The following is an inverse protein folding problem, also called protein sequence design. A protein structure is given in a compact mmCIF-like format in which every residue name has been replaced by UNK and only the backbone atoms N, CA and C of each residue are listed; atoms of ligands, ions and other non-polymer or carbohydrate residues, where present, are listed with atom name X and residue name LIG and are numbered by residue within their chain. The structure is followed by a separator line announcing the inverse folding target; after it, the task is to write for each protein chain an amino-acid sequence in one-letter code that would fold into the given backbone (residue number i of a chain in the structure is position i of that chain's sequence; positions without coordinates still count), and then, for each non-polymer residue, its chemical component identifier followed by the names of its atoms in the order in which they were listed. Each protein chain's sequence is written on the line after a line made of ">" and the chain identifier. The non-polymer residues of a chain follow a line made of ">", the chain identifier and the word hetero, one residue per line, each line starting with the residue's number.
data_IF_178019011891
#
_entry.id   IF_178019011891
#
_cell.length_a   1.000
_cell.length_b   1.000
_cell.length_c   1.000
_cell.angle_alpha   90.00
_cell.angle_beta   90.00
_cell.angle_gamma   90.00
#
_symmetry.space_group_name_H-M   'P 1'
#
loop_
_entity.id
_entity.type
_entity.pdbx_description
1 polymer ?
#
# COMPACT_ATOMS: atom_id res chain seq x y z
N UNK A 1 -26.41 -47.71 7.39
CA UNK A 1 -26.49 -46.87 5.71
C UNK A 1 -26.48 -45.32 6.73
N UNK A 2 -25.71 -44.39 5.89
CA UNK A 2 -25.22 -43.10 6.98
C UNK A 2 -26.33 -42.01 5.64
N UNK A 3 -27.40 -41.89 6.17
CA UNK A 3 -28.46 -40.68 5.35
C UNK A 3 -27.52 -40.07 4.71
N UNK A 4 -28.08 -39.74 3.25
CA UNK A 4 -27.71 -38.47 2.64
C UNK A 4 -27.60 -37.54 3.33
N UNK A 5 -28.42 -36.88 3.80
CA UNK A 5 -28.70 -36.01 4.75
C UNK A 5 -27.92 -35.49 5.23
N UNK A 6 -26.95 -36.74 6.39
CA UNK A 6 -26.25 -36.46 7.05
C UNK A 6 -24.79 -36.06 6.49
N UNK A 7 -24.36 -36.68 5.50
CA UNK A 7 -23.48 -35.70 4.53
C UNK A 7 -23.96 -34.67 3.70
N UNK A 8 -24.73 -34.30 3.05
CA UNK A 8 -24.84 -32.83 2.77
C UNK A 8 -25.13 -31.99 4.25
N UNK A 9 -25.20 -32.55 5.00
CA UNK A 9 -25.04 -31.51 6.44
C UNK A 9 -23.73 -31.07 6.61
N UNK A 10 -22.67 -32.53 6.71
CA UNK A 10 -21.31 -32.17 6.91
C UNK A 10 -20.57 -31.50 5.93
N UNK A 11 -20.88 -31.57 4.95
CA UNK A 11 -20.27 -30.80 3.78
C UNK A 11 -20.87 -29.46 3.45
N UNK A 12 -21.75 -29.10 4.22
CA UNK A 12 -21.99 -27.17 4.42
C UNK A 12 -21.44 -27.00 5.38
N UNK A 13 -21.33 -28.07 6.72
CA UNK A 13 -20.59 -27.39 7.67
C UNK A 13 -19.06 -27.28 7.57
N UNK A 14 -18.47 -28.06 6.07
CA UNK A 14 -17.29 -28.28 6.05
C UNK A 14 -16.68 -26.85 5.57
N UNK A 15 -17.82 -26.61 4.46
CA UNK A 15 -17.53 -25.45 3.21
C UNK A 15 -18.01 -24.14 4.57
N UNK A 16 -18.46 -24.12 5.42
CA UNK A 16 -18.90 -22.95 6.19
C UNK A 16 -17.97 -22.68 7.01
N UNK A 17 -17.28 -23.73 7.60
CA UNK A 17 -15.72 -23.73 8.60
C UNK A 17 -14.66 -23.35 7.73
N UNK A 18 -14.75 -23.54 6.20
CA UNK A 18 -13.97 -23.23 5.23
C UNK A 18 -13.84 -21.71 4.48
N UNK A 19 -15.06 -21.07 4.99
CA UNK A 19 -15.25 -19.63 4.24
C UNK A 19 -14.80 -18.83 6.07
N UNK A 20 -13.25 -18.85 5.96
CA UNK A 20 -12.91 -18.53 7.10
C UNK A 20 -12.86 -16.69 6.20
N UNK A 21 -13.27 -15.81 6.70
CA UNK A 21 -12.74 -14.66 5.68
C UNK A 21 -11.93 -14.44 4.79
N UNK A 22 -12.26 -14.38 3.11
CA UNK A 22 -10.89 -14.19 2.69
C UNK A 22 -11.12 -12.93 2.35
N UNK A 23 -10.34 -11.98 3.17
CA UNK A 23 -10.31 -10.53 2.68
C UNK A 23 -9.10 -10.77 2.83
N UNK A 24 -8.64 -10.74 1.16
CA UNK A 24 -7.39 -10.63 0.06
C UNK A 24 -6.56 -9.46 0.72
N UNK A 25 -5.75 -9.68 1.45
CA UNK A 25 -5.34 -8.26 1.60
C UNK A 25 -3.93 -8.07 0.39
N UNK A 26 -4.61 -6.77 0.09
CA UNK A 26 -4.43 -5.36 -1.63
C UNK A 26 -3.66 -4.55 -1.25
N UNK A 27 -2.50 -4.66 -1.68
CA UNK A 27 -1.29 -3.49 -1.32
C UNK A 27 -1.62 -2.67 -2.81
N UNK A 28 -3.20 -2.42 -3.14
CA UNK A 28 -3.27 -1.71 -4.20
C UNK A 28 -2.85 0.34 -3.63
N UNK A 29 -3.40 0.72 -2.52
CA UNK A 29 -3.61 1.78 -1.70
C UNK A 29 -2.28 2.56 -1.89
N UNK A 30 -2.02 3.83 -2.44
CA UNK A 30 -0.82 4.51 -2.26
C UNK A 30 -1.02 5.90 -2.13
N UNK A 31 -0.62 7.05 -1.81
CA UNK A 31 -0.59 8.32 -1.89
C UNK A 31 0.68 8.95 -2.98
N UNK A 32 0.11 9.57 -3.75
CA UNK A 32 0.50 11.24 -4.26
C UNK A 32 1.25 12.18 -3.24
N UNK A 33 1.79 12.68 -3.27
CA UNK A 33 2.52 13.65 -1.95
C UNK A 33 2.97 14.52 -2.92
N UNK A 34 2.48 15.71 -2.77
CA UNK A 34 3.31 17.01 -3.38
C UNK A 34 3.67 17.71 -2.45
N UNK A 35 4.98 18.48 -2.53
CA UNK A 35 5.99 18.95 -0.97
C UNK A 35 6.99 19.89 -1.59
N UNK A 36 7.32 20.99 -0.75
CA UNK A 36 8.48 21.36 -0.94
C UNK A 36 9.32 21.26 -0.06
N UNK A 37 10.98 21.07 -0.63
CA UNK A 37 12.32 21.27 0.14
C UNK A 37 13.17 22.56 0.48
N UNK A 38 13.55 22.34 1.75
CA UNK A 38 14.29 23.67 2.23
C UNK A 38 15.54 23.56 1.43
N UNK A 39 16.30 21.79 1.04
CA UNK A 39 18.04 21.37 0.99
C UNK A 39 17.63 20.50 -0.04
N UNK A 40 18.71 20.01 -1.03
CA UNK A 40 18.60 19.06 -2.11
C UNK A 40 17.58 19.55 -3.38
N UNK A 41 16.97 18.45 -3.83
CA UNK A 41 16.81 18.37 -5.02
C UNK A 41 15.46 17.25 -4.78
N UNK A 42 14.37 17.26 -5.34
CA UNK A 42 13.42 16.37 -5.74
C UNK A 42 13.71 14.89 -5.86
N UNK A 43 14.84 14.34 -6.62
CA UNK A 43 15.10 13.57 -6.79
C UNK A 43 16.11 12.69 -5.73
N UNK A 44 16.55 13.33 -4.52
CA UNK A 44 17.11 12.68 -3.41
C UNK A 44 16.08 12.18 -3.01
N UNK A 45 14.75 12.48 -2.70
CA UNK A 45 13.93 11.68 -1.87
C UNK A 45 12.92 10.92 -2.83
N UNK A 46 13.46 10.38 -4.43
CA UNK A 46 12.62 9.54 -5.03
C UNK A 46 11.44 9.97 -5.87
N UNK A 47 11.37 11.62 -5.67
CA UNK A 47 10.70 12.71 -6.68
C UNK A 47 11.06 13.33 -7.83
N UNK A 48 9.99 14.34 -8.61
CA UNK A 48 10.33 14.35 -9.48
C UNK A 48 9.82 16.21 -9.23
N UNK A 49 10.83 16.98 -9.75
CA UNK A 49 9.97 18.55 -10.16
C UNK A 49 8.72 18.79 -11.03
N UNK A 50 8.01 19.56 -10.97
CA UNK A 50 6.58 19.85 -10.72
C UNK A 50 6.46 21.60 -11.26
N UNK A 51 7.05 22.03 -10.37
CA UNK A 51 7.62 23.59 -10.70
C UNK A 51 9.13 23.76 -10.08
N UNK A 52 9.28 25.39 -9.65
CA UNK A 52 10.44 25.52 -9.47
C UNK A 52 10.97 25.45 -7.87
N UNK A 53 9.75 25.34 -7.33
CA UNK A 53 9.96 24.34 -5.65
C UNK A 53 8.87 23.64 -5.27
N UNK A 54 8.17 23.27 -6.39
CA UNK A 54 7.23 21.82 -5.61
C UNK A 54 7.93 20.54 -6.42
N UNK A 55 8.01 19.37 -5.71
CA UNK A 55 7.98 18.23 -6.01
C UNK A 55 6.90 17.31 -5.69
N UNK A 56 6.83 16.36 -6.31
CA UNK A 56 5.73 15.30 -6.33
C UNK A 56 6.72 14.00 -6.39
N UNK A 57 5.86 13.15 -5.62
CA UNK A 57 6.25 11.51 -5.88
C UNK A 57 4.88 10.61 -5.36
N UNK A 58 5.32 9.07 -6.12
CA UNK A 58 4.08 8.18 -5.32
C UNK A 58 4.99 7.70 -4.32
N UNK A 59 4.46 7.50 -3.12
CA UNK A 59 4.57 6.60 -1.82
C UNK A 59 3.56 5.61 -1.64
N UNK A 60 4.53 4.54 -1.20
CA UNK A 60 3.99 3.57 -0.52
C UNK A 60 3.43 3.85 1.93
N UNK A 61 2.68 2.84 2.12
CA UNK A 61 2.54 3.91 3.71
C UNK A 61 3.90 3.55 4.46
N UNK A 62 5.20 3.30 4.23
CA UNK A 62 6.56 2.79 4.82
C UNK A 62 7.23 4.62 4.37
N UNK A 63 6.34 5.44 4.02
CA UNK A 63 6.81 6.92 3.30
C UNK A 63 7.95 6.55 2.32
N UNK A 64 8.50 5.81 1.58
CA UNK A 64 9.36 5.30 0.23
C UNK A 64 8.57 5.34 -0.92
N UNK A 65 8.97 6.18 -1.90
CA UNK A 65 8.72 6.17 -3.29
C UNK A 65 8.28 5.09 -4.05
N UNK A 66 7.14 4.67 -4.09
CA UNK A 66 7.02 3.01 -5.06
C UNK A 66 7.56 2.88 -5.84
N UNK A 67 8.11 1.38 -5.62
CA UNK A 67 8.56 1.03 -6.32
C UNK A 67 7.90 -0.18 -7.18
N UNK A 68 7.88 -0.27 -8.30
CA UNK A 68 6.61 -1.45 -9.36
C UNK A 68 5.26 -1.37 -9.01
N UNK A 69 4.44 -1.51 -9.37
CA UNK A 69 3.14 -1.67 -9.65
C UNK A 69 2.01 -1.46 -7.77
N UNK A 70 2.60 -1.99 -7.22
CA UNK A 70 1.85 -2.37 -6.29
C UNK A 70 3.02 -2.14 -4.55
N UNK A 71 2.36 -1.46 -3.41
CA UNK A 71 2.83 -1.57 -2.00
C UNK A 71 3.18 -2.90 -1.36
N UNK A 72 3.19 -4.23 -1.90
CA UNK A 72 3.65 -5.39 -1.51
C UNK A 72 5.21 -5.27 -0.80
N UNK A 73 5.41 -5.73 0.01
CA UNK A 73 6.97 -6.16 0.79
C UNK A 73 7.29 -7.37 -0.48
N UNK A 74 6.83 -8.14 -0.94
CA UNK A 74 7.56 -8.67 -2.03
C UNK A 74 6.54 -8.83 -3.18
N UNK A 75 6.62 -9.61 -4.02
CA UNK A 75 5.93 -9.76 -5.30
C UNK A 75 4.34 -9.83 -4.88
N UNK A 76 3.49 -9.73 -6.02
CA UNK A 76 1.76 -9.50 -5.66
C UNK A 76 1.28 -10.43 -6.43
N UNK A 77 0.20 -10.79 -7.16
CA UNK A 77 -0.41 -11.38 -8.12
C UNK A 77 -1.06 -9.78 -8.94
N UNK A 78 -1.13 -10.07 -9.93
CA UNK A 78 -2.26 -8.98 -11.04
C UNK A 78 -3.13 -7.98 -10.77
N UNK A 79 -3.84 -8.21 -9.46
CA UNK A 79 -4.87 -7.65 -8.78
C UNK A 79 -3.71 -6.88 -7.63
N UNK A 80 -2.57 -7.35 -7.31
CA UNK A 80 -1.84 -6.70 -6.24
C UNK A 80 -2.20 -7.10 -4.78
N UNK A 81 -2.91 -8.18 -4.80
CA UNK A 81 -3.29 -9.05 -3.77
C UNK A 81 -2.16 -9.91 -3.03
N UNK A 82 -2.47 -10.45 -2.50
CA UNK A 82 -1.92 -12.13 -2.15
C UNK A 82 0.02 -11.78 -2.09
N UNK A 83 0.02 -10.22 -1.73
CA UNK A 83 1.57 -9.88 -1.81
C UNK A 83 2.74 -10.45 -0.49
N UNK A 84 3.82 -11.05 -0.99
CA UNK A 84 4.55 -12.10 -0.37
C UNK A 84 5.29 -11.09 0.64
N UNK A 85 4.81 -11.58 1.95
CA UNK A 85 5.20 -10.67 3.29
C UNK A 85 4.25 -9.62 3.67
N UNK A 86 2.95 -9.47 3.00
CA UNK A 86 2.01 -8.63 2.79
C UNK A 86 2.45 -7.42 2.37
N UNK A 87 1.63 -6.13 2.94
CA UNK A 87 1.55 -4.64 2.52
C UNK A 87 2.68 -4.00 3.53
N UNK A 88 4.03 -3.08 2.31
CA UNK A 88 4.52 -2.16 3.48
C UNK A 88 3.82 -1.51 4.52
N UNK A 89 4.56 -0.63 5.51
CA UNK A 89 3.47 -0.51 7.00
C UNK A 89 4.39 0.66 6.97
N UNK A 90 3.52 1.88 7.66
CA UNK A 90 4.00 3.01 8.01
C UNK A 90 2.69 3.86 7.91
N UNK A 91 2.94 5.22 8.51
CA UNK A 91 2.55 6.50 8.36
C UNK A 91 2.64 7.22 7.21
N UNK A 92 2.49 6.60 5.94
CA UNK A 92 2.36 7.23 4.79
C UNK A 92 3.30 8.97 4.62
N UNK A 93 2.66 10.02 4.21
CA UNK A 93 3.04 11.34 4.32
C UNK A 93 3.62 11.68 5.33
N UNK A 94 3.08 11.28 6.41
CA UNK A 94 3.96 11.47 8.17
C UNK A 94 5.73 10.78 8.03
N UNK A 95 5.03 9.61 7.67
CA UNK A 95 6.77 8.91 7.53
C UNK A 95 7.81 9.56 6.85
N UNK A 96 7.21 9.42 5.12
CA UNK A 96 8.02 10.36 4.52
C UNK A 96 8.59 11.92 5.52
N UNK A 97 7.59 12.70 5.78
CA UNK A 97 8.08 14.07 6.13
C UNK A 97 9.23 13.61 7.46
N UNK A 98 8.64 12.88 7.94
CA UNK A 98 9.87 12.59 9.31
C UNK A 98 11.13 11.82 8.72
N UNK A 99 10.70 11.26 7.94
CA UNK A 99 12.45 10.17 7.40
C UNK A 99 13.17 11.34 6.35
N UNK A 100 12.93 12.51 5.92
CA UNK A 100 13.37 13.08 4.93
C UNK A 100 13.31 14.63 5.57
N UNK A 101 13.84 14.89 6.74
CA UNK A 101 13.37 16.09 7.95
C UNK A 101 14.87 16.69 7.55
N UNK A 102 16.11 16.17 7.47
CA UNK A 102 17.71 17.02 7.07
C UNK A 102 17.02 17.29 5.69
N UNK A 103 15.99 17.61 4.95
CA UNK A 103 16.18 17.77 3.59
C UNK A 103 14.73 19.06 3.63
N UNK A 104 14.51 19.11 4.68
CA UNK A 104 13.09 20.21 5.19
C UNK A 104 12.15 20.11 4.20
N UNK A 105 12.06 19.04 4.07
CA UNK A 105 10.37 18.13 3.46
C UNK A 105 9.39 19.19 4.11
N UNK A 106 8.68 19.80 3.60
CA UNK A 106 7.09 20.18 3.96
C UNK A 106 6.14 19.88 2.80
N UNK A 107 5.01 18.80 3.16
CA UNK A 107 4.05 18.19 2.26
C UNK A 107 2.94 19.82 2.59
N UNK A 108 2.55 19.79 1.41
CA UNK A 108 1.84 20.60 0.75
C UNK A 108 0.35 19.84 0.61
N UNK A 109 0.15 18.90 -0.14
CA UNK A 109 -1.14 18.33 -0.63
C UNK A 109 -0.49 16.28 -0.51
N UNK A 110 -1.42 15.56 -0.21
CA UNK A 110 -2.07 14.54 -0.58
C UNK A 110 -2.76 14.11 -1.12
N UNK A 111 -2.79 13.33 -2.35
CA UNK A 111 -3.86 11.98 -2.35
C UNK A 111 -3.64 10.84 -2.13
N UNK A 112 -4.85 10.10 -1.00
CA UNK A 112 -4.54 9.17 -1.58
C UNK A 112 -5.72 8.46 -2.46
N UNK A 113 -4.88 7.39 -3.30
CA UNK A 113 -5.64 6.31 -3.78
C UNK A 113 -5.89 5.04 -3.56
N UNK A 114 -6.75 4.66 -2.78
CA UNK A 114 -7.44 3.23 -2.56
C UNK A 114 -8.46 3.06 -3.45
N UNK A 115 -8.22 1.67 -4.36
CA UNK A 115 -8.65 1.29 -5.63
C UNK A 115 -10.13 0.47 -4.97
N UNK A 116 -10.02 -0.05 -3.76
CA UNK A 116 -10.80 -0.79 -3.11
C UNK A 116 -11.19 -0.45 -1.62
#
# INVERSE_FOLDING_TARGET
>A
MASPLFFLLLIGICCLALVHQSTAVCCATKEEVTFTMERGNCKDVGGYAVSRDTCELLICADGLAQVGMFCGQGSCNVFGCNCDGGCLEGDWSRTFAERYEIYGVKVIKVNRMSPY
#
